data_IF_495299091656
#
_entry.id   IF_495299091656
#
_cell.length_a   1.000
_cell.length_b   1.000
_cell.length_c   1.000
_cell.angle_alpha   90.00
_cell.angle_beta   90.00
_cell.angle_gamma   90.00
#
_symmetry.space_group_name_H-M   'P 1'
#
loop_
_entity.id
_entity.type
_entity.pdbx_description
1 polymer ?
#
# COMPACT_ATOMS: atom_id res chain seq x y z
N UNK A 1 -3.75 17.25 12.87
CA UNK A 1 -4.90 16.97 13.42
C UNK A 1 -4.91 15.53 13.65
N UNK A 2 -4.57 14.83 14.27
CA UNK A 2 -4.39 12.86 14.28
C UNK A 2 -6.09 12.58 14.02
N UNK A 3 -6.08 12.65 13.52
CA UNK A 3 -7.61 11.63 12.98
C UNK A 3 -7.86 10.79 13.94
N UNK A 4 -9.24 10.44 14.16
CA UNK A 4 -9.36 9.92 15.77
C UNK A 4 -9.85 8.38 15.18
N UNK A 5 -9.16 7.37 14.99
CA UNK A 5 -8.80 6.56 14.07
C UNK A 5 -10.19 5.52 14.51
N UNK A 6 -10.12 6.08 16.43
CA UNK A 6 -11.44 4.99 17.05
C UNK A 6 -12.86 5.02 16.67
N UNK A 7 -13.58 5.99 15.91
CA UNK A 7 -14.62 6.74 16.00
C UNK A 7 -15.13 6.18 14.23
N UNK A 8 -13.96 5.57 13.22
CA UNK A 8 -13.95 4.84 12.11
C UNK A 8 -15.18 3.70 11.89
N UNK A 9 -16.04 4.09 11.54
CA UNK A 9 -17.44 3.09 10.81
C UNK A 9 -16.87 2.33 9.28
N UNK A 10 -15.99 3.70 8.51
CA UNK A 10 -15.73 3.42 6.96
C UNK A 10 -14.88 3.71 7.08
N UNK A 11 -13.39 2.92 7.24
CA UNK A 11 -12.03 3.20 6.93
C UNK A 11 -11.64 3.69 5.03
N UNK A 12 -11.51 4.55 4.68
CA UNK A 12 -10.88 4.91 3.58
C UNK A 12 -9.40 4.39 3.35
N UNK A 13 -9.05 3.75 2.74
CA UNK A 13 -7.95 3.41 2.33
C UNK A 13 -7.42 3.68 0.78
N UNK A 14 -6.10 4.29 0.61
CA UNK A 14 -5.30 4.88 -0.39
C UNK A 14 -4.73 3.15 -1.27
N UNK A 15 -5.12 2.63 -2.44
CA UNK A 15 -3.59 1.90 -2.84
C UNK A 15 -3.51 2.53 -3.94
N UNK A 16 -1.68 2.26 -3.46
CA UNK A 16 -1.16 3.90 -4.60
C UNK A 16 0.26 2.68 -5.27
N UNK A 17 0.40 2.92 -6.42
CA UNK A 17 1.11 1.66 -7.13
C UNK A 17 1.92 3.15 -7.87
N UNK A 18 3.46 2.99 -7.63
CA UNK A 18 4.46 3.75 -8.49
C UNK A 18 4.97 3.31 -9.54
N UNK A 19 5.99 3.79 -10.06
CA UNK A 19 6.49 3.58 -11.36
C UNK A 19 6.45 2.12 -11.81
N UNK A 20 6.22 2.15 -13.15
CA UNK A 20 5.78 0.62 -13.90
C UNK A 20 4.91 -0.19 -13.65
N UNK A 21 4.40 -0.09 -12.39
CA UNK A 21 3.51 -0.91 -12.21
C UNK A 21 2.17 -0.83 -13.56
N UNK A 22 1.86 -0.20 -13.52
CA UNK A 22 0.79 -0.19 -15.38
C UNK A 22 1.16 -1.23 -16.08
N UNK A 23 2.80 -1.80 -16.71
CA UNK A 23 2.90 -2.60 -17.20
C UNK A 23 2.82 -3.81 -16.37
N UNK A 24 2.21 -3.84 -15.74
CA UNK A 24 2.17 -5.27 -15.16
C UNK A 24 1.11 -6.17 -15.80
N UNK A 25 1.31 -7.69 -16.64
CA UNK A 25 0.61 -8.55 -17.03
C UNK A 25 1.12 -8.23 -18.66
N UNK A 26 1.61 -7.14 -19.33
CA UNK A 26 2.12 -6.68 -20.63
C UNK A 26 3.47 -7.53 -20.84
N UNK A 27 4.57 -8.06 -20.44
CA UNK A 27 6.01 -8.45 -20.20
C UNK A 27 5.67 -9.69 -20.15
N UNK A 28 6.29 -11.07 -20.94
CA UNK A 28 6.52 -12.33 -20.69
C UNK A 28 7.50 -12.35 -19.39
N UNK A 29 7.29 -12.33 -18.77
CA UNK A 29 7.65 -12.38 -17.08
C UNK A 29 7.58 -13.72 -16.37
N UNK A 30 8.96 -14.69 -16.35
CA UNK A 30 8.84 -15.70 -15.19
C UNK A 30 8.89 -15.45 -13.73
N UNK A 31 8.38 -13.77 -13.26
CA UNK A 31 8.95 -13.28 -11.88
C UNK A 31 7.48 -12.62 -11.70
N UNK A 32 6.49 -12.09 -12.71
CA UNK A 32 5.69 -11.52 -12.12
C UNK A 32 4.57 -12.36 -13.00
N UNK A 33 3.54 -13.25 -12.77
CA UNK A 33 2.02 -13.62 -12.86
C UNK A 33 1.38 -12.59 -14.10
N UNK A 34 0.39 -13.28 -14.28
CA UNK A 34 -0.39 -12.76 -16.10
C UNK A 34 -1.25 -11.92 -15.03
N UNK A 35 -1.54 -11.06 -14.17
CA UNK A 35 -2.44 -10.42 -13.33
C UNK A 35 -1.58 -8.58 -13.80
N UNK A 36 -2.94 -7.82 -14.02
CA UNK A 36 -2.50 -6.29 -14.24
C UNK A 36 -2.72 -6.58 -13.00
N UNK A 37 -2.88 -4.69 -12.88
CA UNK A 37 -2.86 -3.82 -11.75
C UNK A 37 -4.85 -3.74 -11.56
N UNK A 38 -5.55 -4.15 -12.78
CA UNK A 38 -6.85 -4.34 -12.86
C UNK A 38 -7.46 -5.48 -11.85
N UNK A 39 -6.47 -6.29 -12.07
CA UNK A 39 -6.99 -7.80 -11.39
C UNK A 39 -6.78 -8.18 -10.14
N UNK A 40 -5.70 -7.32 -9.93
CA UNK A 40 -5.32 -6.58 -8.14
C UNK A 40 -6.61 -5.92 -7.48
N UNK A 41 -6.75 -4.81 -8.19
CA UNK A 41 -7.77 -3.90 -7.65
C UNK A 41 -9.22 -4.84 -7.37
N UNK A 42 -9.94 -5.60 -8.39
CA UNK A 42 -10.57 -6.32 -8.34
C UNK A 42 -10.77 -7.39 -7.04
N UNK A 43 -9.48 -8.06 -7.09
CA UNK A 43 -9.09 -8.97 -6.23
C UNK A 43 -9.64 -8.32 -4.79
N UNK A 44 -9.19 -7.24 -4.69
CA UNK A 44 -9.16 -6.48 -3.11
C UNK A 44 -10.62 -6.15 -3.09
N UNK A 45 -11.45 -5.47 -4.18
CA UNK A 45 -12.48 -4.81 -4.21
C UNK A 45 -13.45 -6.37 -3.54
N UNK A 46 -13.11 -7.46 -4.08
CA UNK A 46 -13.65 -8.89 -3.73
C UNK A 46 -13.86 -9.54 -2.61
N UNK A 47 -12.54 -8.73 -1.74
CA UNK A 47 -12.11 -9.62 -0.57
C UNK A 47 -12.64 -8.81 0.70
N UNK A 48 -12.59 -7.02 0.38
CA UNK A 48 -12.72 -6.25 1.42
C UNK A 48 -13.76 -6.17 2.23
N UNK A 49 -15.47 -6.63 1.95
CA UNK A 49 -16.69 -6.93 2.23
C UNK A 49 -16.32 -7.75 3.49
N UNK A 50 -15.63 -8.68 3.38
CA UNK A 50 -15.65 -9.65 4.08
C UNK A 50 -14.09 -9.54 5.20
N UNK A 51 -13.78 -8.90 4.97
CA UNK A 51 -12.25 -7.93 5.58
C UNK A 51 -13.03 -7.20 6.83
N UNK A 52 -13.40 -6.25 6.17
CA UNK A 52 -14.63 -4.86 6.71
C UNK A 52 -15.38 -5.68 7.96
N UNK A 53 -16.11 -6.66 7.53
CA UNK A 53 -16.85 -7.43 8.32
C UNK A 53 -16.20 -8.32 9.54
N UNK A 54 -14.99 -8.77 9.23
CA UNK A 54 -14.29 -9.25 10.48
C UNK A 54 -13.50 -8.09 11.20
N UNK A 55 -13.41 -7.33 10.74
CA UNK A 55 -12.92 -6.51 11.62
C UNK A 55 -13.88 -5.47 12.13
N UNK A 56 -15.04 -5.65 12.06
CA UNK A 56 -16.17 -4.72 12.78
C UNK A 56 -17.01 -3.35 11.89
N UNK A 57 -15.79 -3.10 10.76
CA UNK A 57 -15.99 -2.05 10.10
C UNK A 57 -17.69 -2.69 9.04
N UNK A 58 -18.54 -1.68 9.05
CA UNK A 58 -19.76 -1.21 7.83
C UNK A 58 -18.99 -1.99 6.76
N UNK A 59 -18.23 -1.36 6.12
CA UNK A 59 -17.26 -0.93 4.60
C UNK A 59 -16.15 -0.36 4.91
N UNK A 60 -15.07 -0.77 3.64
CA UNK A 60 -14.12 0.64 3.69
C UNK A 60 -13.70 1.06 1.99
N UNK A 61 -13.81 2.02 1.90
CA UNK A 61 -13.62 2.61 0.46
C UNK A 61 -12.09 2.14 0.05
N UNK A 62 -12.10 1.71 -1.07
CA UNK A 62 -10.77 1.67 -1.61
C UNK A 62 -10.59 2.36 -2.89
N UNK A 63 -9.98 3.36 -2.46
CA UNK A 63 -8.99 4.44 -4.14
C UNK A 63 -7.58 3.63 -4.58
N UNK A 64 -7.75 3.40 -5.66
CA UNK A 64 -7.03 3.01 -6.33
C UNK A 64 -6.38 3.89 -7.51
N UNK A 65 -5.14 4.43 -7.55
CA UNK A 65 -4.28 5.32 -8.03
C UNK A 65 -3.01 4.45 -8.54
N UNK A 66 -2.33 4.84 -9.88
CA UNK A 66 -1.35 4.95 -10.19
C UNK A 66 -0.34 5.92 -11.19
N UNK A 67 0.56 6.47 -10.82
CA UNK A 67 1.29 7.23 -11.58
C UNK A 67 2.70 6.58 -12.25
N UNK A 68 3.78 7.46 -13.15
CA UNK A 68 4.95 7.14 -13.66
C UNK A 68 5.28 8.60 -13.51
N UNK A 69 4.47 9.79 -12.86
CA UNK A 69 5.36 10.68 -12.15
C UNK A 69 5.52 11.10 -11.10
N UNK A 70 6.72 11.45 -10.68
CA UNK A 70 6.72 11.72 -8.81
C UNK A 70 5.72 12.69 -8.08
N UNK A 71 5.64 13.38 -8.58
CA UNK A 71 4.91 14.63 -8.76
C UNK A 71 3.27 14.35 -8.13
N UNK A 72 3.10 14.13 -9.51
CA UNK A 72 1.79 13.90 -8.98
C UNK A 72 1.75 11.95 -7.90
N UNK A 73 1.96 11.35 -8.43
CA UNK A 73 2.45 10.36 -6.93
C UNK A 73 2.20 10.91 -5.59
N UNK A 74 2.85 11.56 -5.35
CA UNK A 74 3.10 12.09 -3.85
C UNK A 74 1.83 12.84 -3.68
N UNK A 75 1.25 13.42 -5.10
CA UNK A 75 -0.07 14.34 -5.03
C UNK A 75 -1.28 13.50 -4.11
N UNK A 76 -1.53 12.23 -4.55
CA UNK A 76 -2.49 11.24 -3.58
C UNK A 76 -2.18 10.96 -2.87
N UNK A 77 -1.33 11.55 -2.21
CA UNK A 77 -1.49 11.17 -0.40
C UNK A 77 -1.77 12.59 0.32
N UNK A 78 -3.24 12.08 1.07
CA UNK A 78 -3.72 13.50 1.87
C UNK A 78 -4.42 13.25 3.18
N UNK A 79 -4.43 14.09 4.30
CA UNK A 79 -4.82 13.58 5.48
C UNK A 79 -6.61 12.96 5.80
N UNK A 80 -6.74 12.91 4.21
CA UNK A 80 -8.64 12.08 4.06
C UNK A 80 -8.59 10.99 3.96
N UNK A 81 -7.48 10.30 3.80
CA UNK A 81 -7.36 8.80 3.36
C UNK A 81 -7.25 8.46 5.39
N UNK A 82 -7.91 7.34 5.85
CA UNK A 82 -7.51 6.41 7.10
C UNK A 82 -5.63 5.83 6.82
N UNK A 83 -5.63 5.36 5.63
CA UNK A 83 -4.38 4.73 5.17
C UNK A 83 -4.24 4.52 4.40
N UNK A 84 -3.02 3.88 4.24
CA UNK A 84 -2.34 3.12 2.97
C UNK A 84 -1.63 2.26 2.48
N UNK A 85 -2.02 1.58 1.42
CA UNK A 85 -1.02 0.15 0.92
C UNK A 85 -0.51 1.20 -0.31
N UNK A 86 0.71 0.74 -0.20
CA UNK A 86 2.02 1.56 -1.21
C UNK A 86 2.66 0.86 -2.37
N UNK A 87 2.80 0.65 -3.09
CA UNK A 87 3.83 0.04 -3.98
C UNK A 87 4.45 1.09 -4.63
N UNK A 88 5.36 1.57 -4.02
CA UNK A 88 6.09 2.70 -5.01
C UNK A 88 7.00 2.17 -5.87
N UNK A 89 6.93 1.35 -6.13
CA UNK A 89 8.17 0.52 -7.50
C UNK A 89 9.73 0.87 -7.14
N UNK A 90 10.07 1.74 -8.19
CA UNK A 90 11.75 2.03 -7.92
C UNK A 90 11.60 3.24 -7.00
N UNK A 91 10.58 3.86 -6.44
CA UNK A 91 10.88 5.17 -5.68
C UNK A 91 11.09 4.79 -4.17
N UNK A 92 10.86 3.54 -3.78
CA UNK A 92 11.56 3.30 -2.35
C UNK A 92 12.35 3.39 -2.18
N UNK A 93 13.51 2.79 -3.10
CA UNK A 93 15.34 3.11 -2.84
C UNK A 93 15.72 4.68 -3.60
N UNK A 94 14.68 5.19 -3.71
CA UNK A 94 15.39 6.99 -4.28
C UNK A 94 14.72 7.98 -4.19
N UNK A 95 13.15 8.07 -3.69
CA UNK A 95 12.46 9.28 -3.23
C UNK A 95 12.28 9.59 -1.78
N UNK A 96 13.34 10.47 -1.85
CA UNK A 96 13.15 11.24 0.12
C UNK A 96 12.03 12.09 -0.20
N UNK A 97 11.67 12.87 -0.93
CA UNK A 97 10.35 13.34 -1.52
C UNK A 97 9.03 12.49 -1.06
N UNK A 98 9.08 11.75 -1.30
CA UNK A 98 7.79 10.51 -0.77
C UNK A 98 8.22 10.45 0.32
N UNK A 99 9.05 9.98 1.35
CA UNK A 99 9.14 9.71 2.84
C UNK A 99 8.83 11.00 3.11
N UNK A 100 9.19 12.25 2.97
CA UNK A 100 9.25 13.16 3.55
C UNK A 100 7.36 13.88 3.79
N UNK A 101 6.90 13.14 2.47
CA UNK A 101 5.41 13.37 2.28
C UNK A 101 4.42 12.46 2.96
N UNK A 102 4.73 11.61 3.46
CA UNK A 102 4.25 10.10 4.39
C UNK A 102 4.46 10.73 5.12
N UNK A 103 5.83 11.37 6.17
CA UNK A 103 6.02 11.76 7.31
C UNK A 103 5.17 12.50 7.46
N UNK A 104 5.07 13.91 7.01
CA UNK A 104 4.87 14.88 7.17
C UNK A 104 3.05 14.75 7.44
N UNK A 105 2.04 13.62 6.62
CA UNK A 105 1.08 13.64 6.83
C UNK A 105 0.35 12.54 7.64
N UNK A 106 1.70 12.03 9.01
CA UNK A 106 1.46 11.14 9.88
C UNK A 106 0.07 10.18 9.09
N UNK A 107 0.50 9.58 7.92
CA UNK A 107 -0.67 8.95 7.38
C UNK A 107 -0.22 7.38 7.46
N UNK A 108 -0.71 6.14 8.54
CA UNK A 108 -0.19 5.12 8.49
C UNK A 108 -0.63 4.28 7.26
N UNK A 109 0.61 3.48 7.02
CA UNK A 109 0.45 2.83 5.85
C UNK A 109 1.38 1.08 5.83
N UNK A 110 0.66 0.46 4.72
CA UNK A 110 2.18 -0.89 4.80
C UNK A 110 2.66 -0.74 3.08
N UNK A 111 4.24 -0.65 3.51
CA UNK A 111 4.76 -1.01 1.85
C UNK A 111 4.78 -2.56 1.30
N UNK A 112 4.15 -2.09 0.08
CA UNK A 112 3.73 -3.73 -0.60
C UNK A 112 4.98 -3.69 -1.95
N UNK A 113 5.35 -4.79 -2.14
CA UNK A 113 6.00 -5.78 -3.16
C UNK A 113 5.61 -6.69 -3.87
N UNK A 114 5.79 -6.58 -5.10
CA UNK A 114 5.47 -7.95 -5.43
C UNK A 114 6.35 -8.88 -5.57
N UNK A 115 7.75 -8.73 -5.91
CA UNK A 115 8.87 -9.46 -5.84
C UNK A 115 9.40 -9.30 -4.46
N UNK A 116 10.22 -10.67 -4.20
CA UNK A 116 10.86 -10.39 -2.86
C UNK A 116 11.96 -9.72 -3.11
N UNK A 117 11.99 -8.35 -2.48
CA UNK A 117 13.28 -7.56 -2.12
C UNK A 117 14.81 -7.97 -2.16
N UNK A 118 14.93 -8.47 -1.38
CA UNK A 118 15.80 -9.48 -0.50
C UNK A 118 16.48 -10.11 -1.31
N UNK A 119 16.02 -10.95 -2.39
CA UNK A 119 16.81 -11.78 -3.54
C UNK A 119 17.24 -10.98 -4.64
N UNK A 120 17.32 -9.62 -4.99
CA UNK A 120 17.81 -8.74 -5.81
C UNK A 120 19.14 -8.25 -5.47
N UNK A 121 19.73 -8.82 -6.77
CA UNK A 121 21.15 -8.76 -6.67
C UNK A 121 21.86 -7.64 -6.23
N UNK A 122 21.10 -6.24 -6.52
CA UNK A 122 21.71 -5.08 -6.37
C UNK A 122 21.69 -4.32 -5.02
N UNK A 123 22.50 -3.81 -4.22
CA UNK A 123 22.77 -3.36 -2.57
C UNK A 123 21.62 -2.48 -2.79
N UNK A 124 21.56 -1.50 -4.00
CA UNK A 124 20.53 -0.80 -4.10
C UNK A 124 19.06 -1.10 -3.27
N UNK A 125 18.71 -1.95 -3.83
CA UNK A 125 17.36 -2.70 -3.74
C UNK A 125 16.80 -3.10 -2.46
N UNK A 126 17.66 -3.09 -1.65
CA UNK A 126 17.78 -3.54 -0.36
C UNK A 126 17.35 -2.24 0.48
N UNK A 127 17.51 -1.26 0.15
CA UNK A 127 17.26 0.30 0.92
C UNK A 127 15.90 0.96 0.51
N UNK A 128 15.17 0.76 1.68
CA UNK A 128 14.09 1.61 1.34
C UNK A 128 13.57 3.25 1.87
N UNK A 129 13.53 4.11 1.81
CA UNK A 129 13.72 5.40 2.41
C UNK A 129 12.22 5.43 3.02
N UNK A 130 11.16 4.72 2.83
CA UNK A 130 9.83 4.97 3.17
C UNK A 130 9.36 3.59 4.31
N UNK A 131 10.00 2.50 4.04
CA UNK A 131 10.10 1.76 5.13
C UNK A 131 10.01 2.07 6.40
N UNK A 132 11.41 3.15 7.08
CA UNK A 132 11.14 3.38 8.36
C UNK A 132 9.64 4.15 9.33
N UNK A 133 8.70 4.20 8.53
CA UNK A 133 7.55 5.10 8.64
C UNK A 133 6.66 4.46 8.20
N UNK A 134 6.56 2.88 7.72
CA UNK A 134 5.58 2.23 7.51
C UNK A 134 5.03 1.70 8.60
N UNK A 135 4.15 1.07 8.73
CA UNK A 135 3.31 -0.06 9.86
C UNK A 135 4.47 -1.35 9.89
N UNK A 136 4.84 -1.72 8.25
CA UNK A 136 5.08 -2.79 7.90
C UNK A 136 5.47 -2.82 6.46
N UNK A 137 5.84 -4.02 6.36
CA UNK A 137 6.01 -4.20 4.74
C UNK A 137 5.97 -5.78 4.27
N UNK A 138 4.89 -5.83 3.43
CA UNK A 138 4.99 -6.76 3.31
C UNK A 138 5.47 -7.68 1.36
N UNK A 139 6.02 -8.21 0.96
CA UNK A 139 6.89 -8.77 0.19
C UNK A 139 7.15 -10.11 -0.03
N UNK A 140 7.32 -10.26 -2.13
CA UNK A 140 7.54 -11.26 -2.37
C UNK A 140 6.63 -12.35 -2.63
N UNK A 141 5.26 -11.98 -2.09
CA UNK A 141 4.16 -12.80 -2.22
C UNK A 141 3.44 -12.64 -3.80
N UNK A 142 3.75 -11.92 -4.45
CA UNK A 142 3.35 -11.22 -5.93
C UNK A 142 1.90 -10.31 -4.96
N UNK A 143 0.65 -10.68 -5.68
CA UNK A 143 -0.62 -9.89 -5.67
C UNK A 143 -1.14 -10.32 -4.39
N UNK A 144 -0.43 -11.09 -3.82
CA UNK A 144 -1.51 -11.82 -2.70
C UNK A 144 -0.95 -10.83 -1.48
N UNK A 145 0.36 -10.35 -2.15
CA UNK A 145 1.25 -8.80 -0.64
C UNK A 145 0.32 -8.02 -0.60
N UNK A 146 -0.25 -7.77 -1.85
CA UNK A 146 -1.78 -6.55 -1.44
C UNK A 146 -3.01 -7.35 -0.44
N UNK A 147 -3.36 -8.35 -0.55
CA UNK A 147 -4.81 -8.62 0.24
C UNK A 147 -4.22 -9.02 1.58
N UNK A 148 -2.82 -9.41 1.91
CA UNK A 148 -2.34 -9.41 3.25
C UNK A 148 -2.43 -7.38 3.89
N UNK A 149 -1.76 -6.52 3.07
CA UNK A 149 -1.75 -5.72 3.30
C UNK A 149 -3.08 -5.27 3.70
N UNK A 150 -4.06 -5.05 2.92
CA UNK A 150 -5.44 -4.89 3.20
C UNK A 150 -6.15 -5.34 4.59
N UNK A 151 -5.65 -6.80 4.69
CA UNK A 151 -5.94 -7.98 6.37
C UNK A 151 -5.18 -6.91 7.26
N UNK A 152 -4.28 -6.76 6.98
CA UNK A 152 -3.34 -6.09 8.53
C UNK A 152 -3.51 -4.42 8.53
N UNK A 153 -3.54 -3.88 7.61
CA UNK A 153 -4.03 -2.31 7.79
C UNK A 153 -5.60 -2.24 7.99
N UNK A 154 -6.62 -2.88 8.15
CA UNK A 154 -7.27 -2.58 8.53
C UNK A 154 -7.76 -3.69 10.48
N UNK A 155 -6.74 -4.69 10.37
CA UNK A 155 -6.70 -5.44 11.73
C UNK A 155 -5.69 -3.63 12.65
N UNK A 156 -4.97 -2.74 12.26
CA UNK A 156 -4.05 -1.79 12.83
C UNK A 156 -5.47 -0.86 13.25
N UNK A 157 -6.08 -0.50 12.25
CA UNK A 157 -7.12 0.66 12.14
C UNK A 157 -7.92 -0.22 13.35
N UNK A 158 -8.30 -0.86 13.48
CA UNK A 158 -9.14 -1.83 14.53
C UNK A 158 -8.39 -1.81 15.79
N UNK A 159 -7.30 -2.13 15.83
CA UNK A 159 -6.42 -2.98 17.25
C UNK A 159 -5.63 -1.71 17.82
N UNK A 160 -5.61 -0.24 17.03
CA UNK A 160 -4.86 0.93 17.54
C UNK A 160 -5.89 1.43 18.75
N UNK A 161 -6.91 1.05 19.38
CA UNK A 161 -7.48 1.36 20.81
C UNK A 161 -6.75 1.15 21.03
N UNK A 162 -5.40 0.29 21.54
CA UNK A 162 -4.68 -0.01 22.97
C UNK A 162 -3.08 -0.10 22.87
N UNK A 163 -2.13 -0.40 21.18
CA UNK A 163 -0.88 -0.59 21.16
C UNK A 163 -0.41 0.06 20.36
N UNK A 164 0.12 1.09 20.13
CA UNK A 164 1.28 1.95 20.13
C UNK A 164 1.63 2.82 21.32
#
# INVERSE_FOLDING_TARGET
MKTNLSSLKKPSILVANGVNLDLLGQRPSQYYGKKCLSDINKGLRKIEPNLSKLFGFSSCDLTFVQSNCESEFISFFSTEYSAAIINPGAWTHTSLSLADRLEALNLPFIEVHLSNLALRKERVRSISFIRPHAIGSICGFGYISYESALFAILAFLKENHHLI
#
